data_IF_190229362829
#
_entry.id   IF_190229362829
#
_cell.length_a   1.000
_cell.length_b   1.000
_cell.length_c   1.000
_cell.angle_alpha   90.00
_cell.angle_beta   90.00
_cell.angle_gamma   90.00
#
_symmetry.space_group_name_H-M   'P 1'
#
loop_
_entity.id
_entity.type
_entity.pdbx_description
1 polymer ?
#
# COMPACT_ATOMS: atom_id res chain seq x y z
N UNK A 1 -7.64 -15.89 14.76
CA UNK A 1 -7.34 -17.55 14.96
C UNK A 1 -6.20 -17.24 14.35
N UNK A 2 -5.09 -18.02 14.47
CA UNK A 2 -4.01 -17.84 13.22
C UNK A 2 -4.24 -19.55 12.72
N UNK A 3 -3.77 -19.52 11.11
CA UNK A 3 -3.75 -20.65 10.31
C UNK A 3 -2.72 -22.03 10.88
N UNK A 4 -3.23 -23.39 11.61
CA UNK A 4 -2.16 -24.28 12.13
C UNK A 4 -1.79 -25.02 11.02
N UNK A 5 -0.02 -25.33 11.51
CA UNK A 5 0.37 -26.09 10.27
C UNK A 5 -0.41 -27.47 9.65
N UNK A 6 -1.01 -28.31 10.67
CA UNK A 6 -2.04 -29.34 10.03
C UNK A 6 -3.41 -28.77 9.39
N UNK A 7 -3.84 -27.58 9.58
CA UNK A 7 -5.03 -27.18 8.65
C UNK A 7 -4.67 -26.81 7.15
N UNK A 8 -3.45 -26.07 7.47
CA UNK A 8 -3.05 -25.80 6.39
C UNK A 8 -2.70 -27.18 5.44
N UNK A 9 -1.53 -27.96 5.92
CA UNK A 9 -1.60 -28.96 5.48
C UNK A 9 -2.79 -29.77 4.80
N UNK A 10 -4.10 -30.13 5.40
CA UNK A 10 -5.19 -31.08 5.42
C UNK A 10 -5.43 -29.66 3.81
N UNK A 11 -5.51 -28.41 4.15
CA UNK A 11 -6.87 -27.66 3.18
C UNK A 11 -6.11 -26.49 2.94
N UNK A 12 -4.54 -27.26 1.82
CA UNK A 12 -3.84 -25.82 1.60
C UNK A 12 -4.35 -25.29 0.22
N UNK A 13 -5.18 -25.87 -0.59
CA UNK A 13 -5.71 -24.99 -1.75
C UNK A 13 -6.92 -24.11 -1.10
N UNK A 14 -7.76 -24.43 -0.34
CA UNK A 14 -8.58 -23.62 0.01
C UNK A 14 -7.95 -22.52 0.90
N UNK A 15 -7.08 -22.74 2.02
CA UNK A 15 -6.09 -21.58 2.42
C UNK A 15 -5.76 -20.41 1.39
N UNK A 16 -4.78 -21.26 0.77
CA UNK A 16 -4.29 -20.50 -0.53
C UNK A 16 -5.27 -19.53 -1.08
N UNK A 17 -6.56 -20.11 -1.50
CA UNK A 17 -7.56 -19.20 -2.23
C UNK A 17 -8.41 -18.54 -1.17
N UNK A 18 -8.51 -18.66 -0.01
CA UNK A 18 -8.95 -17.53 1.24
C UNK A 18 -7.72 -16.38 1.40
N UNK A 19 -6.56 -16.86 1.58
CA UNK A 19 -5.50 -15.88 1.65
C UNK A 19 -5.33 -14.88 -0.10
N UNK A 20 -5.36 -15.60 -0.79
CA UNK A 20 -5.84 -14.71 -2.48
C UNK A 20 -6.92 -13.69 -2.57
N UNK A 21 -8.19 -14.31 -1.51
CA UNK A 21 -9.60 -13.07 -1.53
C UNK A 21 -8.47 -11.97 -0.98
N UNK A 22 -8.32 -12.21 -0.03
CA UNK A 22 -7.99 -11.71 1.37
C UNK A 22 -7.14 -10.45 0.78
N UNK A 23 -5.65 -10.51 0.26
CA UNK A 23 -4.66 -9.68 -0.49
C UNK A 23 -5.62 -8.57 -0.70
N UNK A 24 -6.43 -9.37 -2.13
CA UNK A 24 -6.84 -8.67 -2.89
C UNK A 24 -8.53 -6.95 -2.58
N UNK A 25 -8.94 -7.98 -1.48
CA UNK A 25 -9.69 -6.88 -0.91
C UNK A 25 -8.89 -6.23 -0.06
N UNK A 26 -7.63 -6.43 0.85
CA UNK A 26 -7.06 -5.25 1.36
C UNK A 26 -6.33 -4.31 0.28
N UNK A 27 -5.85 -4.76 -0.77
CA UNK A 27 -5.53 -4.07 -1.74
C UNK A 27 -6.75 -2.84 -2.30
N UNK A 28 -7.98 -3.27 -2.39
CA UNK A 28 -8.99 -2.73 -3.24
C UNK A 28 -9.33 -1.83 -1.86
N UNK A 29 -9.40 -1.78 -0.41
CA UNK A 29 -9.77 -0.79 0.31
C UNK A 29 -8.64 -0.26 0.57
N UNK A 30 -7.31 0.06 0.55
CA UNK A 30 -6.28 0.21 0.11
C UNK A 30 -6.41 1.53 -0.94
N UNK A 31 -7.00 1.11 -1.93
CA UNK A 31 -7.39 2.37 -3.26
C UNK A 31 -8.21 2.72 -3.43
N UNK A 32 -9.48 2.16 -2.30
CA UNK A 32 -10.41 3.30 -2.50
C UNK A 32 -10.04 4.33 -1.71
N UNK A 33 -9.33 3.90 -0.22
CA UNK A 33 -9.00 5.15 0.71
C UNK A 33 -7.96 6.36 -0.17
N UNK A 34 -7.14 5.70 -1.31
CA UNK A 34 -6.48 6.80 -1.65
C UNK A 34 -7.12 7.40 -2.73
N UNK A 35 -8.31 7.09 -3.46
CA UNK A 35 -8.95 7.89 -4.38
C UNK A 35 -10.58 8.35 -3.49
N UNK A 36 -10.33 8.46 -2.15
CA UNK A 36 -11.54 8.75 -1.46
C UNK A 36 -11.44 10.45 -1.43
N UNK A 37 -12.35 10.82 -1.91
CA UNK A 37 -12.14 12.76 -2.17
C UNK A 37 -12.17 12.89 -3.69
N UNK A 38 -11.98 11.66 -4.56
CA UNK A 38 -10.98 12.06 -5.89
C UNK A 38 -12.64 11.74 -6.93
N UNK A 39 -13.57 10.39 -6.51
CA UNK A 39 -14.68 9.73 -7.65
C UNK A 39 -15.54 10.58 -6.87
N UNK A 40 -16.46 10.82 -8.05
CA UNK A 40 -17.50 11.35 -7.78
C UNK A 40 -18.72 10.59 -8.85
N UNK A 41 -19.95 10.32 -8.05
CA UNK A 41 -21.24 9.34 -8.85
C UNK A 41 -21.74 10.37 -9.08
N UNK A 42 -23.46 10.12 -9.59
CA UNK A 42 -24.51 11.19 -10.81
C UNK A 42 -24.99 11.66 -8.97
N UNK A 43 -25.00 11.27 -7.77
CA UNK A 43 -25.19 11.34 -6.81
C UNK A 43 -24.39 12.99 -5.49
N UNK A 44 -23.32 13.08 -6.38
CA UNK A 44 -22.14 13.42 -5.37
C UNK A 44 -20.84 12.65 -5.58
N UNK A 45 -20.44 12.66 -4.13
CA UNK A 45 -19.01 12.44 -3.83
C UNK A 45 -19.54 10.71 -3.20
N UNK A 46 -18.84 10.31 -3.57
CA UNK A 46 -18.61 8.02 -3.83
C UNK A 46 -18.18 8.40 -1.96
N UNK A 47 -18.71 7.81 -0.97
CA UNK A 47 -17.97 6.88 -0.14
C UNK A 47 -16.91 6.31 -0.36
N UNK A 48 -16.02 5.86 0.53
CA UNK A 48 -14.66 4.74 0.40
C UNK A 48 -15.54 3.63 0.39
N UNK A 49 -16.67 3.29 1.15
CA UNK A 49 -17.35 1.99 1.22
C UNK A 49 -18.39 1.65 0.25
N UNK A 50 -18.63 2.97 -0.45
CA UNK A 50 -19.53 2.50 -1.64
C UNK A 50 -18.74 2.47 -3.17
N UNK A 51 -17.34 3.04 -2.93
CA UNK A 51 -16.71 2.50 -4.28
C UNK A 51 -15.93 1.68 -4.31
N UNK A 52 -15.55 0.79 -2.88
CA UNK A 52 -15.24 -0.60 -2.54
C UNK A 52 -16.10 -1.46 -2.88
N UNK A 53 -17.55 -1.45 -2.55
CA UNK A 53 -18.66 -2.51 -2.66
C UNK A 53 -18.66 -2.36 -4.36
N UNK A 54 -18.68 -1.73 -5.31
CA UNK A 54 -19.18 -1.00 -6.89
C UNK A 54 -17.96 -1.77 -7.58
N UNK A 55 -16.71 -1.58 -6.60
CA UNK A 55 -15.63 -2.36 -7.74
C UNK A 55 -15.50 -3.66 -6.90
N UNK A 56 -15.23 -4.17 -6.13
CA UNK A 56 -14.88 -5.41 -5.42
C UNK A 56 -16.66 -6.73 -5.77
N UNK A 57 -17.97 -6.25 -6.48
CA UNK A 57 -18.94 -6.60 -6.82
C UNK A 57 -18.58 -7.14 -8.19
N UNK A 58 -17.88 -6.08 -9.13
CA UNK A 58 -17.67 -6.62 -10.31
C UNK A 58 -16.00 -7.38 -10.89
N UNK A 59 -15.44 -7.56 -9.37
CA UNK A 59 -14.25 -8.29 -9.87
C UNK A 59 -14.71 -9.62 -9.97
N UNK A 60 -13.94 -9.78 -11.08
CA UNK A 60 -14.16 -11.57 -11.60
C UNK A 60 -13.13 -12.37 -10.41
N UNK A 61 -13.24 -13.61 -10.69
CA UNK A 61 -12.47 -14.48 -9.53
C UNK A 61 -11.04 -14.44 -10.36
N UNK A 62 -10.85 -14.33 -11.65
CA UNK A 62 -10.14 -14.39 -12.86
C UNK A 62 -8.93 -13.65 -12.75
N UNK A 63 -9.46 -12.12 -12.18
CA UNK A 63 -8.62 -10.95 -12.38
C UNK A 63 -8.14 -10.41 -10.64
N UNK A 64 -8.31 -12.09 -10.03
CA UNK A 64 -7.80 -11.92 -8.69
C UNK A 64 -6.26 -12.39 -8.93
N UNK A 65 -5.49 -11.05 -8.46
CA UNK A 65 -3.98 -10.96 -8.07
C UNK A 65 -3.40 -12.03 -6.97
N UNK A 66 -2.14 -12.88 -7.10
CA UNK A 66 -1.83 -13.72 -6.44
C UNK A 66 -1.16 -12.56 -5.33
N UNK A 67 -0.97 -13.21 -3.81
CA UNK A 67 -0.22 -12.31 -3.00
C UNK A 67 1.52 -12.79 -3.62
N UNK A 68 2.21 -11.61 -3.03
CA UNK A 68 3.36 -11.88 -3.04
C UNK A 68 4.07 -12.46 -1.88
N UNK A 69 5.08 -13.40 -1.86
CA UNK A 69 5.37 -14.31 -1.06
C UNK A 69 5.85 -13.97 0.41
N UNK A 70 5.99 -12.29 0.47
CA UNK A 70 6.21 -11.60 1.55
C UNK A 70 5.45 -11.20 2.61
N UNK A 71 3.69 -11.13 1.44
CA UNK A 71 2.61 -10.44 2.01
C UNK A 71 2.60 -11.23 3.28
N UNK A 72 1.62 -10.56 4.48
CA UNK A 72 1.20 -10.81 5.64
C UNK A 72 -0.39 -10.55 6.00
N UNK A 73 -1.23 -11.01 5.69
CA UNK A 73 -2.63 -10.59 5.83
C UNK A 73 -2.19 -9.62 7.11
N UNK A 74 -3.55 -7.84 7.21
CA UNK A 74 -3.94 -7.70 8.07
C UNK A 74 -4.70 -8.41 9.12
N UNK A 75 -5.62 -9.58 8.42
CA UNK A 75 -6.48 -10.38 9.36
C UNK A 75 -5.58 -11.46 10.02
N UNK A 76 -5.80 -11.21 11.42
CA UNK A 76 -5.15 -12.61 12.33
C UNK A 76 -5.91 -13.75 11.72
N UNK A 77 -6.63 -13.87 11.19
CA UNK A 77 -7.64 -15.05 10.81
C UNK A 77 -6.97 -15.90 9.94
N UNK A 78 -6.30 -14.80 9.16
CA UNK A 78 -5.64 -15.81 7.67
C UNK A 78 -4.04 -15.92 7.87
N UNK A 79 -3.35 -14.92 9.04
CA UNK A 79 -1.83 -15.42 9.24
C UNK A 79 -1.72 -17.14 9.88
N UNK A 80 -0.27 -17.26 9.37
CA UNK A 80 -0.03 -18.49 9.75
C UNK A 80 0.53 -17.84 11.28
N UNK A 81 0.37 -19.11 11.46
CA UNK A 81 0.91 -19.12 12.73
C UNK A 81 2.43 -19.32 13.15
N UNK A 82 2.98 -19.11 12.14
CA UNK A 82 4.69 -18.90 11.62
C UNK A 82 5.28 -17.58 10.94
N UNK A 83 3.88 -17.07 10.67
CA UNK A 83 3.88 -15.52 10.10
C UNK A 83 4.25 -14.62 11.55
N UNK A 84 5.05 -13.15 10.91
CA UNK A 84 5.19 -12.42 12.37
C UNK A 84 3.98 -11.23 11.94
N UNK A 85 4.51 -10.09 12.60
CA UNK A 85 3.67 -8.88 12.58
C UNK A 85 3.30 -8.50 10.77
N UNK A 86 2.69 -7.65 10.31
CA UNK A 86 2.23 -7.19 9.48
C UNK A 86 3.17 -6.25 9.06
N UNK A 87 3.86 -6.60 8.46
CA UNK A 87 5.09 -5.40 8.16
C UNK A 87 4.71 -4.26 6.88
N UNK A 88 4.15 -3.51 7.35
CA UNK A 88 3.71 -1.83 6.95
C UNK A 88 4.30 -2.20 5.36
N UNK A 89 3.48 -1.73 4.28
CA UNK A 89 4.33 -1.59 3.42
C UNK A 89 5.43 -0.21 3.07
N UNK A 90 6.34 -0.60 3.40
CA UNK A 90 7.52 0.45 2.90
C UNK A 90 7.61 1.07 2.31
N UNK A 91 6.79 2.07 1.95
CA UNK A 91 6.67 2.85 0.60
C UNK A 91 8.00 3.78 0.84
N UNK A 92 8.81 3.55 1.83
CA UNK A 92 10.00 4.52 2.07
C UNK A 92 10.94 3.73 0.80
N UNK A 93 11.11 4.21 -0.44
CA UNK A 93 12.09 4.92 -1.06
C UNK A 93 12.90 4.83 -0.21
N UNK A 94 14.22 3.83 -0.23
CA UNK A 94 15.15 3.92 0.76
C UNK A 94 15.77 5.34 0.59
N UNK A 95 15.98 6.55 1.33
CA UNK A 95 16.62 7.71 1.36
C UNK A 95 17.59 7.60 0.90
N UNK A 96 18.12 7.37 -0.25
CA UNK A 96 20.14 7.93 -0.77
C UNK A 96 19.83 9.12 -0.09
N UNK A 97 20.89 9.07 0.82
CA UNK A 97 22.00 9.97 1.34
C UNK A 97 21.86 11.06 0.59
N UNK A 98 21.66 11.96 1.21
CA UNK A 98 21.19 13.54 0.23
C UNK A 98 22.40 14.25 -0.21
N UNK A 99 22.60 14.28 -1.66
CA UNK A 99 23.32 14.02 -2.38
C UNK A 99 24.66 15.52 -2.23
N UNK A 100 25.30 15.73 -2.44
CA UNK A 100 26.36 16.56 -2.15
C UNK A 100 25.97 17.84 -2.98
N UNK A 101 25.62 18.73 -1.82
CA UNK A 101 25.18 20.13 -1.43
C UNK A 101 25.67 20.72 -2.55
N UNK A 102 25.05 21.17 -3.97
CA UNK A 102 25.56 22.15 -4.65
C UNK A 102 25.89 23.79 -4.50
N UNK A 103 26.89 23.98 -4.02
CA UNK A 103 27.31 25.51 -3.85
C UNK A 103 27.01 26.14 -5.39
N UNK A 104 26.35 27.35 -5.66
CA UNK A 104 26.67 28.65 -6.79
C UNK A 104 27.09 29.05 -6.32
N UNK A 105 28.98 28.88 -7.28
CA UNK A 105 29.75 30.03 -6.64
C UNK A 105 29.36 31.12 -7.46
N UNK A 106 28.17 31.66 -7.82
CA UNK A 106 27.98 33.32 -8.67
C UNK A 106 27.43 33.81 -7.37
N UNK A 107 26.48 33.27 -6.31
CA UNK A 107 26.05 34.19 -5.34
C UNK A 107 27.13 34.45 -4.49
N UNK A 108 28.39 33.98 -4.21
CA UNK A 108 29.31 34.65 -3.76
C UNK A 108 30.12 35.79 -4.13
N UNK A 109 30.07 36.01 -5.52
CA UNK A 109 30.82 37.08 -6.08
C UNK A 109 29.49 38.35 -6.01
N UNK A 110 28.20 38.20 -5.98
CA UNK A 110 27.27 38.91 -5.83
C UNK A 110 27.61 39.74 -4.29
N UNK A 111 27.66 38.91 -3.04
CA UNK A 111 27.60 39.16 -1.88
C UNK A 111 29.37 40.46 -1.98
N UNK A 112 30.12 39.48 -2.49
CA UNK A 112 31.60 40.47 -2.68
C UNK A 112 31.63 41.74 -3.41
N UNK A 113 30.58 41.89 -4.06
CA UNK A 113 30.59 43.10 -5.65
C UNK A 113 29.55 43.93 -4.82
N UNK A 114 28.79 43.44 -4.58
CA UNK A 114 27.67 44.42 -3.92
C UNK A 114 27.22 44.05 -2.12
N UNK A 115 27.96 44.40 -1.25
CA UNK A 115 28.18 44.01 -0.08
C UNK A 115 27.02 45.39 0.42
N UNK A 116 25.72 45.23 0.21
CA UNK A 116 24.71 46.14 0.34
C UNK A 116 24.99 47.17 2.03
N UNK A 117 25.13 48.01 1.74
CA UNK A 117 25.26 48.91 2.83
C UNK A 117 23.68 49.09 3.30
N UNK A 118 23.50 49.43 4.68
CA UNK A 118 21.96 49.29 5.38
C UNK A 118 21.38 50.04 4.87
#
# INVERSE_FOLDING_TARGET
MSITKESYADLKEYWDFQRKIEYNKEKLRLMSKEMHGKVYNQMGLMSEQELFDSIWTKLPQEAYETPAPTWIPENEDYRFEWEGEPKEQVRAIEYTKPGRKVVLRARNKLDEVFPWDD
#
